data_IF_398539866663
#
_entry.id   IF_398539866663
#
_cell.length_a   1.000
_cell.length_b   1.000
_cell.length_c   1.000
_cell.angle_alpha   90.00
_cell.angle_beta   90.00
_cell.angle_gamma   90.00
#
_symmetry.space_group_name_H-M   'P 1'
#
loop_
_entity.id
_entity.type
_entity.pdbx_description
1 polymer ?
#
# COMPACT_ATOMS: atom_id res chain seq x y z
N UNK A 1 23.86 2.53 15.13
CA UNK A 1 22.80 2.02 14.14
C UNK A 1 22.40 2.75 13.40
N UNK A 2 22.19 2.21 11.72
CA UNK A 2 22.19 2.55 10.46
C UNK A 2 20.35 2.84 10.52
N UNK A 3 19.86 4.31 10.32
CA UNK A 3 18.10 4.87 10.61
C UNK A 3 17.54 3.66 9.85
N UNK A 4 17.78 3.11 9.18
CA UNK A 4 17.14 1.89 7.73
C UNK A 4 17.25 0.97 8.61
N UNK A 5 17.71 0.45 9.31
CA UNK A 5 17.96 -0.53 10.27
C UNK A 5 16.94 -0.36 12.04
N UNK A 6 17.79 0.64 12.24
CA UNK A 6 16.32 1.28 13.38
C UNK A 6 14.99 1.29 12.62
N UNK A 7 14.51 1.54 11.62
CA UNK A 7 12.82 1.67 10.98
C UNK A 7 12.42 0.26 10.52
N UNK A 8 13.37 -1.07 10.91
CA UNK A 8 12.94 -2.16 10.53
C UNK A 8 12.87 -2.93 11.64
N UNK A 9 13.58 -2.34 12.68
CA UNK A 9 13.52 -3.21 13.97
C UNK A 9 11.99 -2.68 14.68
N UNK A 10 12.09 -1.19 14.98
CA UNK A 10 11.01 -0.45 15.40
C UNK A 10 9.15 -0.84 14.73
N UNK A 11 9.60 -1.02 13.56
CA UNK A 11 8.41 -1.93 12.77
C UNK A 11 7.76 -3.06 12.73
N UNK A 12 8.76 -3.83 13.53
CA UNK A 12 8.90 -5.12 13.89
C UNK A 12 8.44 -5.28 15.04
N UNK A 13 9.25 -4.48 16.00
CA UNK A 13 8.70 -4.72 17.50
C UNK A 13 7.09 -4.40 18.01
N UNK A 14 6.57 -2.62 16.72
CA UNK A 14 5.21 -2.23 16.99
C UNK A 14 4.23 -3.11 16.38
N UNK A 15 4.51 -4.22 15.20
CA UNK A 15 3.70 -4.82 13.91
C UNK A 15 2.17 -5.39 14.41
N UNK A 16 2.29 -5.76 16.17
CA UNK A 16 0.76 -6.83 16.33
C UNK A 16 0.08 -5.91 17.45
N UNK A 17 0.24 -4.30 17.43
CA UNK A 17 -0.61 -3.41 18.97
C UNK A 17 -1.33 -2.90 17.94
N UNK A 18 -1.54 -2.81 16.87
CA UNK A 18 -2.59 -1.69 16.16
C UNK A 18 -4.09 -2.40 16.34
N UNK A 19 -5.49 -1.85 16.53
CA UNK A 19 -6.56 -1.89 16.30
C UNK A 19 -7.00 -1.92 14.95
N UNK A 20 -7.46 -2.76 13.99
CA UNK A 20 -7.74 -2.93 12.86
C UNK A 20 -9.02 -2.75 12.52
N UNK A 21 -8.90 -1.37 11.74
CA UNK A 21 -10.91 -1.28 10.95
C UNK A 21 -11.18 -2.41 9.88
N UNK A 22 -10.54 -2.87 9.61
CA UNK A 22 -11.34 -4.36 8.66
C UNK A 22 -12.08 -5.32 9.80
N UNK A 23 -11.88 -5.44 11.12
CA UNK A 23 -12.75 -5.60 12.09
C UNK A 23 -14.25 -5.11 11.93
N UNK A 24 -14.23 -4.34 11.10
CA UNK A 24 -15.42 -3.81 11.61
C UNK A 24 -16.28 -3.69 10.03
N UNK A 25 -15.71 -4.47 9.09
CA UNK A 25 -16.31 -4.25 7.62
C UNK A 25 -16.47 -5.87 7.26
N UNK A 26 -18.04 -5.92 7.30
CA UNK A 26 -18.76 -7.38 7.09
C UNK A 26 -19.40 -7.56 5.37
N UNK A 27 -18.65 -8.49 5.42
CA UNK A 27 -19.21 -8.84 3.39
C UNK A 27 -20.28 -10.15 3.99
N UNK A 28 -21.46 -9.44 3.27
CA UNK A 28 -23.13 -10.32 3.56
C UNK A 28 -22.79 -11.83 2.80
N UNK A 29 -23.06 -12.70 3.64
CA UNK A 29 -23.24 -14.01 2.94
C UNK A 29 -24.10 -14.21 2.03
N UNK A 30 -23.38 -15.10 0.95
CA UNK A 30 -24.24 -15.58 -0.43
C UNK A 30 -24.24 -17.49 0.12
N UNK A 31 -25.29 -17.68 -0.01
CA UNK A 31 -25.32 -19.29 0.37
C UNK A 31 -25.55 -19.71 -0.84
N UNK A 32 -25.93 -19.68 -2.24
CA UNK A 32 -26.17 -20.27 -3.30
C UNK A 32 -25.16 -19.15 -4.10
N UNK A 33 -23.35 -19.17 -4.19
CA UNK A 33 -22.42 -18.78 -4.81
C UNK A 33 -22.50 -18.53 -6.16
N UNK A 34 -23.00 -20.27 -7.04
CA UNK A 34 -23.74 -20.10 -8.08
C UNK A 34 -21.73 -20.49 -8.90
N UNK A 35 -21.09 -20.51 -8.67
CA UNK A 35 -19.63 -20.35 -9.38
C UNK A 35 -19.05 -21.30 -8.86
N UNK A 36 -17.66 -21.58 -9.56
CA UNK A 36 -16.71 -22.79 -9.22
C UNK A 36 -15.02 -22.16 -8.77
N UNK A 37 -14.09 -22.60 -8.09
CA UNK A 37 -13.15 -21.98 -7.69
C UNK A 37 -12.05 -21.76 -9.05
N UNK A 38 -12.48 -22.93 -10.11
CA UNK A 38 -11.41 -23.25 -11.12
C UNK A 38 -12.15 -21.70 -12.03
N UNK A 39 -13.34 -21.37 -11.82
CA UNK A 39 -13.75 -19.94 -12.44
C UNK A 39 -13.31 -18.69 -12.26
N UNK A 40 -12.57 -18.90 -11.18
CA UNK A 40 -11.99 -17.12 -10.45
C UNK A 40 -10.97 -16.74 -11.09
N UNK A 41 -11.02 -15.64 -11.89
CA UNK A 41 -9.63 -15.22 -12.01
C UNK A 41 -9.55 -13.68 -11.33
N UNK A 42 -8.13 -14.17 -10.52
CA UNK A 42 -7.51 -12.87 -10.03
C UNK A 42 -6.63 -11.63 -10.34
N UNK A 43 -7.28 -11.87 -11.79
CA UNK A 43 -6.11 -10.86 -12.38
C UNK A 43 -6.43 -9.90 -12.55
N UNK A 44 -6.12 -8.31 -12.39
CA UNK A 44 -6.76 -6.99 -12.05
C UNK A 44 -5.36 -6.37 -13.10
N UNK A 45 -6.22 -4.86 -13.64
CA UNK A 45 -5.73 -4.18 -14.15
C UNK A 45 -5.29 -2.60 -13.16
N UNK A 46 -3.97 -2.58 -12.45
CA UNK A 46 -3.50 -1.67 -11.80
C UNK A 46 -2.17 -0.81 -12.02
N UNK A 47 -2.25 0.43 -11.84
CA UNK A 47 -1.04 1.43 -12.09
C UNK A 47 -0.22 0.93 -13.68
N UNK A 48 -1.57 1.07 -14.45
CA UNK A 48 -0.68 0.42 -15.77
C UNK A 48 -0.13 -0.75 -16.04
N UNK A 49 -0.46 -1.78 -15.06
CA UNK A 49 0.25 -3.24 -15.69
C UNK A 49 -1.18 -3.92 -15.43
N UNK A 50 -1.38 -5.24 -16.31
CA UNK A 50 -1.55 -6.38 -15.87
C UNK A 50 -1.23 -7.08 -14.92
N UNK A 51 -1.53 -7.40 -13.63
CA UNK A 51 -1.50 -8.52 -12.38
C UNK A 51 -1.76 -9.69 -12.56
N UNK A 52 -0.93 -10.72 -12.12
CA UNK A 52 -1.73 -12.05 -12.00
C UNK A 52 -2.75 -12.08 -10.88
N UNK A 53 -2.26 -11.59 -9.60
CA UNK A 53 -2.71 -11.50 -8.17
C UNK A 53 -3.38 -9.83 -7.86
N UNK A 54 -4.19 -9.73 -6.76
CA UNK A 54 -4.91 -8.58 -7.05
C UNK A 54 -3.88 -7.70 -5.59
N UNK A 55 -2.99 -8.51 -5.21
CA UNK A 55 -1.77 -7.61 -4.17
C UNK A 55 -0.49 -8.06 -4.37
N UNK A 56 0.49 -6.99 -3.74
CA UNK A 56 2.03 -6.84 -4.15
C UNK A 56 2.51 -6.65 -2.86
N UNK A 57 4.00 -6.69 -3.08
CA UNK A 57 4.98 -6.43 -1.90
C UNK A 57 4.95 -4.54 -1.93
N UNK A 58 4.42 -4.35 -1.20
CA UNK A 58 4.65 -2.70 -1.39
C UNK A 58 6.12 -1.92 0.01
N UNK A 59 6.23 -0.90 -0.70
CA UNK A 59 7.61 -0.28 -0.61
C UNK A 59 7.49 -0.54 1.23
N UNK A 60 9.36 -0.54 1.82
CA UNK A 60 9.57 -1.23 2.89
C UNK A 60 11.29 -0.54 3.22
N UNK A 61 11.49 -0.75 2.53
CA UNK A 61 13.52 -0.59 2.83
C UNK A 61 14.64 -0.27 1.97
N UNK A 62 15.56 -0.05 2.27
CA UNK A 62 16.77 0.03 1.36
C UNK A 62 17.85 0.59 2.26
N UNK A 63 19.33 1.04 1.42
CA UNK A 63 20.43 1.90 1.87
C UNK A 63 21.31 1.35 2.96
N UNK A 64 21.19 -0.16 3.25
CA UNK A 64 22.43 -0.89 4.13
C UNK A 64 22.22 -2.16 3.73
N UNK A 65 23.77 -3.32 4.20
CA UNK A 65 23.68 -4.18 4.11
C UNK A 65 22.80 -5.45 4.22
N UNK A 66 22.01 -5.16 5.30
CA UNK A 66 21.44 -5.86 6.59
C UNK A 66 19.80 -5.55 5.42
N UNK A 67 19.78 -4.37 4.88
CA UNK A 67 18.28 -4.04 4.12
C UNK A 67 18.26 -4.29 2.35
N UNK A 68 19.90 -4.35 2.16
CA UNK A 68 19.62 -5.14 0.72
C UNK A 68 19.50 -6.83 1.03
N UNK A 69 20.18 -7.46 1.88
CA UNK A 69 19.63 -9.02 1.78
C UNK A 69 18.06 -9.16 1.94
N UNK A 70 17.30 -8.20 2.95
CA UNK A 70 16.11 -7.63 2.85
C UNK A 70 15.31 -8.02 1.43
N UNK A 71 15.87 -6.97 0.86
CA UNK A 71 14.96 -6.56 -0.60
C UNK A 71 15.29 -7.83 -1.49
N UNK A 72 16.75 -8.50 -0.99
CA UNK A 72 16.80 -9.77 -1.91
C UNK A 72 15.91 -10.97 -1.86
N UNK A 73 15.99 -10.99 -0.64
CA UNK A 73 15.06 -12.22 -0.44
C UNK A 73 13.32 -11.86 -0.54
N UNK A 74 12.98 -10.34 -0.48
CA UNK A 74 11.45 -9.92 -0.88
C UNK A 74 11.84 -9.91 -2.67
N UNK A 75 12.68 -9.91 -3.55
CA UNK A 75 12.47 -9.76 -4.55
C UNK A 75 12.23 -11.42 -4.87
N UNK A 76 13.19 -11.94 -4.46
CA UNK A 76 12.89 -13.48 -4.70
C UNK A 76 11.22 -13.85 -4.47
N UNK A 77 10.77 -13.76 -3.54
CA UNK A 77 9.98 -14.04 -2.73
C UNK A 77 8.56 -13.60 -3.73
N UNK A 78 8.74 -11.99 -4.01
CA UNK A 78 7.97 -11.85 -5.47
C UNK A 78 8.11 -12.61 -6.94
N UNK A 79 9.24 -12.50 -7.06
CA UNK A 79 9.28 -13.56 -8.53
C UNK A 79 8.41 -14.50 -8.16
N UNK A 80 8.66 -15.43 -7.37
CA UNK A 80 8.30 -17.28 -7.02
C UNK A 80 6.74 -16.96 -7.09
N UNK A 81 6.40 -16.06 -6.09
CA UNK A 81 4.89 -15.90 -6.34
C UNK A 81 3.91 -15.08 -7.40
N UNK A 82 4.95 -14.65 -8.47
CA UNK A 82 4.42 -13.96 -9.56
C UNK A 82 3.74 -12.46 -8.87
N UNK A 83 4.60 -11.68 -7.88
CA UNK A 83 3.93 -10.16 -7.19
C UNK A 83 4.81 -9.12 -7.88
N UNK A 84 3.88 -8.21 -8.33
CA UNK A 84 4.93 -6.75 -8.23
C UNK A 84 4.92 -6.31 -7.06
N UNK A 85 6.84 -5.42 -7.07
CA UNK A 85 7.33 -5.42 -5.87
C UNK A 85 7.46 -4.10 -6.23
N UNK A 86 7.21 -3.10 -4.84
CA UNK A 86 7.88 -2.02 -4.37
C UNK A 86 9.42 -1.81 -3.76
N UNK A 87 10.40 -1.05 -3.98
CA UNK A 87 11.38 -0.57 -3.48
C UNK A 87 11.14 0.31 -2.01
N UNK A 88 11.80 0.23 -0.97
CA UNK A 88 11.70 1.73 0.02
C UNK A 88 12.22 2.57 -0.30
N UNK A 89 12.35 3.82 0.03
CA UNK A 89 12.67 4.90 -0.66
C UNK A 89 14.41 5.72 -1.28
N UNK A 90 14.35 5.05 -2.51
CA UNK A 90 16.14 4.92 -2.63
C UNK A 90 16.75 6.24 -3.21
N UNK A 91 15.78 7.27 -2.06
CA UNK A 91 17.11 8.45 -1.51
C UNK A 91 18.12 8.71 -0.52
N UNK A 92 18.72 7.09 0.33
CA UNK A 92 20.01 7.00 0.03
C UNK A 92 20.93 6.87 -0.68
N UNK A 93 20.50 6.35 -1.67
CA UNK A 93 21.11 5.60 -3.02
C UNK A 93 21.53 7.33 -4.14
N UNK A 94 20.28 7.83 -4.46
CA UNK A 94 20.73 8.96 -4.70
C UNK A 94 21.98 10.21 -3.84
N UNK A 95 21.45 9.85 -2.53
CA UNK A 95 22.44 10.76 -2.32
C UNK A 95 24.05 9.92 -2.02
N UNK A 96 24.12 8.83 -2.12
CA UNK A 96 25.03 7.69 -1.98
C UNK A 96 25.28 7.26 -2.68
N UNK A 97 26.00 6.94 -3.81
CA UNK A 97 25.90 5.65 -4.62
C UNK A 97 26.16 4.83 -4.63
N UNK A 98 26.82 4.90 -3.55
CA UNK A 98 27.59 3.24 -3.20
C UNK A 98 26.74 2.46 -2.39
N UNK A 99 25.51 2.64 -2.16
CA UNK A 99 24.70 2.11 -1.67
C UNK A 99 23.28 1.85 -2.84
N UNK A 100 24.08 1.93 -3.73
CA UNK A 100 22.67 1.78 -4.76
C UNK A 100 22.71 0.23 -5.06
N UNK A 101 23.91 -0.47 -4.70
CA UNK A 101 23.23 -2.02 -5.04
C UNK A 101 22.45 -2.67 -4.03
N UNK A 102 22.04 -2.08 -2.98
CA UNK A 102 20.89 -2.28 -2.08
C UNK A 102 19.53 -2.32 -2.48
N UNK A 103 19.43 -1.28 -3.93
CA UNK A 103 18.19 -1.44 -4.66
C UNK A 103 18.24 -2.19 -5.31
N UNK A 104 19.47 -2.29 -6.36
CA UNK A 104 19.53 -2.89 -7.68
C UNK A 104 19.61 -4.37 -7.69
N UNK A 105 19.51 -5.12 -6.19
CA UNK A 105 19.35 -6.50 -6.07
C UNK A 105 17.94 -7.13 -6.47
N UNK A 106 17.21 -6.25 -6.38
CA UNK A 106 15.90 -6.25 -6.73
C UNK A 106 15.42 -7.06 -8.10
N UNK A 107 16.15 -6.23 -8.81
CA UNK A 107 15.75 -5.98 -10.39
C UNK A 107 16.98 -7.24 -10.63
N UNK A 108 18.06 -7.58 -10.46
CA UNK A 108 18.68 -8.65 -10.42
C UNK A 108 18.51 -10.16 -9.93
N UNK A 109 17.49 -10.46 -8.84
CA UNK A 109 17.01 -11.22 -8.60
C UNK A 109 15.27 -11.44 -9.01
N UNK A 110 14.68 -10.35 -9.59
CA UNK A 110 13.46 -10.48 -10.59
C UNK A 110 13.68 -9.55 -12.08
N UNK A 111 14.47 -10.42 -12.40
CA UNK A 111 14.52 -9.24 -13.98
C UNK A 111 13.40 -8.72 -14.63
N UNK A 112 12.70 -10.03 -14.82
CA UNK A 112 11.16 -9.35 -15.61
C UNK A 112 9.98 -8.92 -14.71
N UNK A 113 10.26 -9.35 -13.70
CA UNK A 113 9.20 -8.38 -12.34
C UNK A 113 8.80 -6.67 -12.73
N UNK A 114 7.62 -6.86 -12.00
CA UNK A 114 7.03 -5.07 -11.92
C UNK A 114 7.67 -4.55 -11.00
N UNK A 115 8.49 -3.66 -11.20
CA UNK A 115 9.16 -3.00 -10.03
C UNK A 115 9.22 -1.96 -9.85
N UNK A 116 8.62 -1.38 -9.03
CA UNK A 116 8.24 -0.06 -8.59
C UNK A 116 9.55 0.72 -7.39
N UNK A 117 9.85 1.59 -8.21
CA UNK A 117 10.78 2.74 -7.68
C UNK A 117 10.03 4.03 -6.79
N UNK A 118 10.89 4.22 -5.57
CA UNK A 118 9.98 5.24 -4.51
C UNK A 118 11.03 5.96 -4.15
N UNK A 119 10.25 7.09 -4.41
CA UNK A 119 11.12 8.92 -3.79
C UNK A 119 10.14 9.32 -2.66
N UNK A 120 10.04 10.37 -2.10
CA UNK A 120 10.07 11.27 -1.42
C UNK A 120 9.03 12.31 -1.80
N UNK A 121 7.86 12.98 -1.88
CA UNK A 121 7.32 13.94 -2.66
C UNK A 121 8.23 15.39 -2.76
N UNK A 122 9.04 15.72 -1.29
CA UNK A 122 10.11 16.57 -2.10
C UNK A 122 11.32 16.07 -3.04
N UNK A 123 11.28 15.50 -3.28
CA UNK A 123 12.57 14.58 -4.88
C UNK A 123 11.94 16.02 -5.89
N UNK A 124 13.04 16.00 -6.41
CA UNK A 124 13.23 17.17 -7.74
C UNK A 124 13.13 15.94 -8.84
N UNK A 125 12.45 16.66 -10.01
CA UNK A 125 12.23 15.63 -11.29
C UNK A 125 13.71 14.65 -12.20
N UNK A 126 14.78 15.50 -11.86
CA UNK A 126 16.23 15.35 -12.01
C UNK A 126 16.14 13.85 -11.28
N UNK A 127 16.27 13.91 -9.71
CA UNK A 127 16.19 12.28 -8.79
C UNK A 127 14.91 11.66 -9.22
N UNK A 128 13.91 12.41 -9.87
CA UNK A 128 12.87 11.03 -10.07
C UNK A 128 13.71 10.35 -11.17
N UNK A 129 13.79 10.96 -12.23
CA UNK A 129 14.08 10.52 -13.40
C UNK A 129 15.54 9.21 -13.08
N UNK A 130 16.26 9.44 -12.10
CA UNK A 130 17.62 9.11 -11.54
C UNK A 130 17.18 7.72 -10.89
N UNK A 131 16.00 7.79 -10.17
CA UNK A 131 15.79 6.71 -9.42
C UNK A 131 14.93 5.68 -9.92
N UNK A 132 14.15 6.14 -11.33
CA UNK A 132 13.88 5.29 -12.13
C UNK A 132 14.47 4.42 -12.99
N UNK A 133 16.07 5.04 -13.38
CA UNK A 133 17.01 4.50 -14.16
C UNK A 133 18.21 3.52 -13.56
N UNK A 134 18.41 3.71 -12.18
CA UNK A 134 18.81 3.50 -10.84
C UNK A 134 19.10 1.81 -11.57
N UNK A 135 17.98 0.89 -11.48
CA UNK A 135 17.05 -0.40 -11.74
C UNK A 135 16.18 -0.38 -12.43
N UNK A 136 16.19 0.24 -13.61
CA UNK A 136 15.29 0.35 -14.44
C UNK A 136 13.85 -0.66 -14.31
N UNK A 137 13.22 0.74 -13.80
CA UNK A 137 11.93 0.85 -12.49
C UNK A 137 10.98 0.70 -13.69
N UNK A 138 9.99 0.01 -13.29
CA UNK A 138 8.42 0.02 -14.21
C UNK A 138 7.87 0.94 -14.05
N UNK A 139 7.40 1.37 -13.07
CA UNK A 139 6.57 2.44 -11.97
C UNK A 139 7.04 3.11 -11.06
N UNK A 140 7.00 4.11 -11.09
CA UNK A 140 6.93 5.41 -10.23
C UNK A 140 6.52 5.52 -8.78
N UNK A 141 7.00 5.80 -7.27
CA UNK A 141 5.88 5.78 -6.36
C UNK A 141 6.56 6.77 -5.47
N UNK A 142 5.93 7.83 -5.74
CA UNK A 142 5.94 9.20 -4.60
C UNK A 142 5.29 8.73 -3.54
N UNK A 143 6.16 8.71 -1.86
CA UNK A 143 5.26 8.84 -0.71
C UNK A 143 5.22 10.22 -0.23
N UNK A 144 3.68 10.52 0.16
CA UNK A 144 3.39 11.38 1.50
C UNK A 144 3.63 11.11 2.54
N UNK A 145 4.37 11.59 3.39
CA UNK A 145 4.78 11.47 4.45
C UNK A 145 4.93 12.67 5.48
N UNK A 146 4.57 13.94 5.71
CA UNK A 146 4.38 14.91 6.43
C UNK A 146 4.06 14.40 7.99
N UNK A 147 3.17 13.68 8.59
CA UNK A 147 3.63 13.56 9.91
C UNK A 147 4.71 12.73 10.57
N UNK A 148 5.52 11.89 9.54
CA UNK A 148 6.84 11.39 9.62
C UNK A 148 7.90 12.37 10.15
N UNK A 149 7.43 13.29 8.91
CA UNK A 149 8.82 14.60 8.73
C UNK A 149 8.51 15.17 10.28
N UNK A 150 7.52 15.67 10.54
CA UNK A 150 7.05 16.36 11.24
C UNK A 150 7.76 15.49 13.08
N UNK A 151 7.52 14.72 12.85
CA UNK A 151 8.12 13.69 14.69
C UNK A 151 9.04 13.73 14.46
N UNK A 152 10.15 13.25 13.02
CA UNK A 152 11.72 12.88 12.70
C UNK A 152 12.56 14.31 13.09
N UNK A 153 13.27 13.93 14.32
CA UNK A 153 14.28 15.15 14.55
C UNK A 153 15.10 15.94 13.38
N UNK A 154 15.62 15.21 12.70
CA UNK A 154 16.00 15.45 11.51
C UNK A 154 15.03 15.77 9.99
N UNK A 155 14.18 16.00 10.14
CA UNK A 155 13.00 15.47 8.88
C UNK A 155 12.68 17.05 8.68
N UNK A 156 12.13 17.52 7.77
CA UNK A 156 12.03 18.27 7.01
C UNK A 156 10.81 19.25 7.49
N UNK A 157 10.55 20.18 7.33
CA UNK A 157 9.18 21.34 7.95
C UNK A 157 8.60 22.19 6.83
N UNK A 158 9.19 21.84 5.87
CA UNK A 158 8.36 22.66 4.50
C UNK A 158 7.84 21.83 3.42
N UNK A 159 6.54 21.64 3.63
CA UNK A 159 6.04 20.69 1.94
C UNK A 159 5.12 21.85 1.42
N UNK A 160 5.37 22.99 1.00
CA UNK A 160 4.59 23.67 0.55
C UNK A 160 4.77 23.91 -1.10
N UNK A 161 5.93 22.87 -2.22
CA UNK A 161 6.46 22.97 -3.68
C UNK A 161 6.02 21.02 -3.69
N UNK A 162 5.23 20.65 -2.26
CA UNK A 162 5.08 19.01 -2.42
C UNK A 162 3.98 19.31 -3.98
N UNK A 163 3.13 19.64 -4.16
CA UNK A 163 2.31 19.93 -5.41
C UNK A 163 2.70 19.88 -6.35
N UNK A 164 3.68 21.18 -6.37
CA UNK A 164 4.42 21.66 -7.89
C UNK A 164 4.98 20.37 -8.25
N UNK A 165 6.18 19.62 -7.37
CA UNK A 165 7.22 18.90 -7.67
C UNK A 165 6.36 17.37 -8.29
N UNK A 166 4.95 17.16 -7.48
CA UNK A 166 4.72 16.18 -7.89
C UNK A 166 3.71 16.53 -9.79
N UNK A 167 3.51 17.37 -9.71
CA UNK A 167 2.93 17.69 -11.16
C UNK A 167 4.21 17.80 -12.00
N UNK A 168 5.06 18.32 -11.90
CA UNK A 168 6.26 18.41 -12.81
C UNK A 168 6.92 16.86 -13.11
N UNK A 169 7.32 16.19 -11.89
CA UNK A 169 7.24 14.96 -11.96
C UNK A 169 6.75 14.22 -13.17
N UNK A 170 4.97 14.08 -12.37
CA UNK A 170 4.01 13.21 -13.58
C UNK A 170 4.25 13.70 -15.02
N UNK A 171 4.70 15.12 -15.41
CA UNK A 171 5.27 15.29 -16.88
C UNK A 171 5.98 15.00 -17.50
N UNK A 172 7.39 15.30 -16.62
CA UNK A 172 8.63 14.49 -17.11
C UNK A 172 9.24 13.35 -16.51
N UNK A 173 8.16 12.16 -16.72
CA UNK A 173 8.85 10.66 -16.62
C UNK A 173 7.61 9.55 -17.36
N UNK A 174 8.03 8.96 -18.32
CA UNK A 174 7.40 8.04 -18.64
C UNK A 174 7.14 6.79 -18.58
N UNK A 175 7.04 6.67 -17.48
CA UNK A 175 6.57 5.26 -16.82
C UNK A 175 5.66 5.98 -15.84
N UNK A 176 4.15 4.94 -14.86
CA UNK A 176 3.40 4.96 -13.99
C UNK A 176 3.84 5.48 -13.34
N UNK A 177 3.22 6.76 -12.54
CA UNK A 177 3.29 7.23 -11.12
C UNK A 177 2.37 6.89 -10.16
N UNK A 178 2.58 6.43 -9.15
CA UNK A 178 1.60 6.39 -8.07
C UNK A 178 1.96 7.34 -6.93
N UNK A 179 1.00 7.74 -6.83
CA UNK A 179 1.27 8.88 -4.74
C UNK A 179 1.00 8.10 -4.15
N UNK A 180 1.11 7.98 -2.95
CA UNK A 180 1.08 7.01 -2.01
C UNK A 180 1.69 7.80 -0.54
N UNK A 181 0.40 7.51 0.66
CA UNK A 181 0.55 7.61 1.71
C UNK A 181 1.42 6.74 2.38
N UNK A 182 1.79 7.06 3.76
CA UNK A 182 2.62 6.02 4.20
C UNK A 182 1.71 5.94 5.83
N UNK A 183 0.56 5.02 6.16
CA UNK A 183 -0.09 4.82 7.28
C UNK A 183 -0.90 6.03 7.41
N UNK A 184 -0.81 7.15 6.98
CA UNK A 184 -2.22 7.69 7.89
C UNK A 184 -3.17 8.42 6.70
N UNK A 185 -3.44 7.49 5.77
CA UNK A 185 -4.60 7.52 4.95
C UNK A 185 -5.15 8.94 4.23
N UNK A 186 -5.27 8.71 2.95
CA UNK A 186 -6.39 10.17 2.21
C UNK A 186 -7.45 10.21 2.33
N UNK A 187 -7.77 11.08 2.48
CA UNK A 187 -9.45 11.60 1.85
C UNK A 187 -9.75 12.47 1.03
N UNK A 188 -11.25 12.35 0.28
CA UNK A 188 -11.46 12.51 -1.07
C UNK A 188 -10.71 13.85 -1.33
N UNK A 189 -10.69 15.42 -0.42
CA UNK A 189 -10.21 16.06 -1.13
C UNK A 189 -8.73 16.10 -1.63
N UNK A 190 -8.06 15.01 -0.47
CA UNK A 190 -6.38 14.93 -1.31
C UNK A 190 -6.68 14.40 -2.63
N UNK A 191 -7.55 13.09 -2.45
CA UNK A 191 -7.75 12.39 -4.03
C UNK A 191 -7.71 13.80 -5.06
N UNK A 192 -8.82 14.05 -4.90
CA UNK A 192 -9.61 14.96 -5.84
C UNK A 192 -8.32 16.27 -6.07
N UNK A 193 -7.37 16.59 -5.07
CA UNK A 193 -6.15 17.37 -5.40
C UNK A 193 -5.49 16.82 -6.63
N UNK A 194 -4.66 15.57 -6.08
CA UNK A 194 -3.91 14.76 -6.40
C UNK A 194 -4.18 14.54 -8.63
N UNK A 195 -5.63 14.24 -8.49
CA UNK A 195 -6.12 14.31 -10.12
C UNK A 195 -5.71 15.30 -10.65
N UNK A 196 -6.46 16.39 -10.11
CA UNK A 196 -6.58 17.84 -10.71
C UNK A 196 -4.53 17.83 -11.04
N UNK A 197 -3.87 17.34 -10.76
CA UNK A 197 -2.43 17.54 -11.23
C UNK A 197 -1.78 16.48 -11.88
N UNK A 198 -2.81 15.74 -12.67
CA UNK A 198 -2.62 14.35 -13.47
C UNK A 198 -2.48 13.45 -13.08
N UNK A 199 -2.47 13.22 -12.10
CA UNK A 199 -1.91 11.76 -11.24
C UNK A 199 -3.46 10.86 -11.52
N UNK A 200 -3.15 9.68 -12.17
CA UNK A 200 -3.98 8.65 -12.24
C UNK A 200 -3.78 7.36 -11.03
N UNK A 201 -3.30 7.35 -10.27
CA UNK A 201 -2.96 6.24 -9.94
C UNK A 201 -2.61 6.54 -8.16
N UNK A 202 -3.47 6.44 -6.87
CA UNK A 202 -3.19 6.51 -5.82
C UNK A 202 -2.63 5.50 -4.68
N UNK A 203 -2.22 5.19 -3.85
CA UNK A 203 -2.22 4.25 -2.45
C UNK A 203 -2.53 5.09 -1.59
N UNK A 204 -4.02 4.73 -1.23
CA UNK A 204 -4.42 5.33 -0.06
C UNK A 204 -3.28 4.98 1.95
N UNK A 205 -2.89 4.36 1.61
CA UNK A 205 -2.08 3.43 2.94
C UNK A 205 -2.52 4.36 4.42
N UNK A 206 -3.33 3.55 4.92
CA UNK A 206 -3.91 4.26 5.87
C UNK A 206 -3.94 3.71 7.19
N UNK A 207 -3.87 3.88 8.41
CA UNK A 207 -3.99 3.51 9.76
C UNK A 207 -3.80 2.24 9.89
N UNK A 208 -3.69 1.63 10.52
CA UNK A 208 -3.75 -0.06 11.20
C UNK A 208 -2.37 -0.73 10.98
N UNK A 209 -1.49 -0.08 10.20
CA UNK A 209 -0.24 -1.03 9.69
C UNK A 209 1.01 -0.27 11.12
N UNK A 210 1.97 -0.22 10.13
CA UNK A 210 3.26 0.27 10.79
C UNK A 210 2.99 2.02 11.22
N UNK A 211 2.63 2.52 12.08
CA UNK A 211 2.72 3.54 12.43
C UNK A 211 4.00 4.43 12.49
N UNK A 212 4.29 5.18 11.66
CA UNK A 212 5.94 5.97 11.59
C UNK A 212 5.58 7.02 12.35
N UNK A 213 4.57 8.12 12.99
CA UNK A 213 5.12 8.56 14.25
C UNK A 213 5.43 7.65 15.33
N UNK A 214 5.01 6.73 15.42
CA UNK A 214 5.28 6.02 16.75
C UNK A 214 6.95 5.44 16.36
N UNK A 215 7.09 4.89 15.76
CA UNK A 215 8.55 4.73 15.07
C UNK A 215 9.13 5.97 15.57
N UNK A 216 8.97 6.72 14.55
CA UNK A 216 10.07 8.74 14.61
C UNK A 216 10.29 8.66 16.11
N UNK A 217 9.11 8.61 16.98
CA UNK A 217 9.07 9.20 18.57
C UNK A 217 9.78 8.50 19.47
N UNK A 218 10.26 7.24 19.05
CA UNK A 218 10.99 6.40 20.27
C UNK A 218 12.29 6.29 19.42
N UNK A 219 12.87 7.03 18.66
CA UNK A 219 14.02 7.60 18.12
C UNK A 219 14.25 8.49 18.35
N UNK A 220 13.25 9.45 19.45
CA UNK A 220 13.48 11.06 20.17
C UNK A 220 13.88 11.06 21.17
N UNK A 221 14.61 11.53 21.92
CA UNK A 221 15.67 11.33 23.49
C UNK A 221 14.30 11.90 24.48
N UNK A 222 13.13 12.39 24.23
CA UNK A 222 11.99 12.52 25.28
C UNK A 222 10.60 11.54 24.95
N UNK A 223 10.55 11.13 23.97
CA UNK A 223 9.47 10.52 23.44
C UNK A 223 8.06 11.66 23.54
N UNK A 224 8.15 12.47 23.40
CA UNK A 224 7.44 13.24 23.75
C UNK A 224 5.33 13.39 23.35
N UNK A 225 5.89 12.88 21.63
CA UNK A 225 4.74 12.73 20.89
C UNK A 225 4.22 11.63 20.91
N UNK A 226 4.35 10.63 22.27
CA UNK A 226 3.30 9.52 22.10
C UNK A 226 1.97 9.91 21.62
N UNK A 227 1.78 10.59 21.90
CA UNK A 227 -0.20 11.11 21.36
C UNK A 227 -0.16 11.47 20.06
N UNK A 228 0.59 11.49 19.12
CA UNK A 228 0.67 11.12 17.92
C UNK A 228 0.28 9.61 17.64
N UNK A 229 0.57 8.19 18.16
CA UNK A 229 0.82 6.94 17.41
C UNK A 229 -0.48 7.01 16.74
N UNK A 230 -1.50 7.54 16.90
CA UNK A 230 -3.15 6.65 16.15
C UNK A 230 -2.84 7.89 15.51
N UNK A 231 -2.56 8.75 15.05
CA UNK A 231 -2.35 10.04 14.29
C UNK A 231 -3.03 9.38 12.55
N UNK A 232 -3.67 10.07 12.16
CA UNK A 232 -4.55 9.60 10.97
C UNK A 232 -5.87 8.59 10.72
N UNK A 233 -6.57 8.36 9.77
CA UNK A 233 -7.78 7.53 9.57
C UNK A 233 -7.37 6.12 8.60
N UNK A 234 -7.93 5.30 8.87
CA UNK A 234 -7.92 4.13 8.65
C UNK A 234 -7.73 4.19 6.64
N UNK A 235 -7.32 2.49 6.75
CA UNK A 235 -7.47 1.96 5.08
C UNK A 235 -8.39 2.10 4.72
N UNK A 236 -9.51 1.51 5.65
CA UNK A 236 -11.07 1.31 5.12
C UNK A 236 -11.70 2.62 5.43
N UNK A 237 -12.08 3.37 6.14
CA UNK A 237 -11.95 4.91 6.11
C UNK A 237 -11.32 5.54 4.60
N UNK A 238 -10.20 5.61 4.68
CA UNK A 238 -9.79 6.19 3.25
C UNK A 238 -9.93 5.54 1.79
N UNK A 239 -10.49 4.57 2.12
CA UNK A 239 -10.89 3.54 0.89
C UNK A 239 -12.52 4.56 0.40
N UNK A 240 -13.17 4.30 1.61
CA UNK A 240 -14.88 5.10 1.96
C UNK A 240 -14.41 6.08 1.32
N UNK A 241 -13.62 7.14 1.81
CA UNK A 241 -13.45 8.35 1.19
C UNK A 241 -13.06 8.39 -0.54
N UNK A 242 -11.93 7.76 -0.77
CA UNK A 242 -11.38 6.87 -2.49
C UNK A 242 -13.03 7.23 -2.85
N UNK A 243 -14.10 6.40 -2.71
CA UNK A 243 -15.21 6.28 -3.03
C UNK A 243 -16.10 7.49 -3.59
N UNK A 244 -16.46 8.19 -2.60
CA UNK A 244 -16.70 9.41 -2.77
C UNK A 244 -15.94 10.69 -3.52
N UNK A 245 -14.80 10.51 -3.91
CA UNK A 245 -13.99 11.25 -4.20
C UNK A 245 -14.43 11.36 -6.00
N UNK A 246 -14.18 12.30 -6.38
CA UNK A 246 -15.16 12.93 -7.56
C UNK A 246 -13.86 12.44 -9.51
N UNK A 247 -13.31 11.67 -9.35
CA UNK A 247 -12.51 10.92 -10.03
C UNK A 247 -12.65 9.93 -10.49
N UNK A 248 -11.87 9.43 -11.72
CA UNK A 248 -11.56 8.06 -12.49
C UNK A 248 -10.63 7.61 -11.84
N UNK A 249 -9.62 7.97 -10.48
CA UNK A 249 -8.28 7.69 -10.04
C UNK A 249 -8.56 6.00 -9.87
N UNK A 250 -7.28 5.43 -10.43
CA UNK A 250 -7.21 3.96 -9.64
C UNK A 250 -6.75 4.25 -8.29
N UNK A 251 -7.61 3.52 -7.51
CA UNK A 251 -7.15 3.58 -6.05
C UNK A 251 -6.64 2.34 -5.57
N UNK A 252 -4.90 2.23 -5.08
CA UNK A 252 -4.54 0.65 -4.82
C UNK A 252 -4.62 1.02 -2.65
N UNK A 253 -4.78 0.35 -2.20
CA UNK A 253 -5.21 0.11 -0.52
C UNK A 253 -4.03 -0.54 -0.01
N UNK A 254 -2.79 -0.39 0.73
CA UNK A 254 -2.41 -0.35 1.68
C UNK A 254 -2.25 0.01 3.15
N UNK A 255 -2.06 -0.55 4.27
CA UNK A 255 -1.64 -0.55 5.70
C UNK A 255 -2.80 -1.10 6.11
N UNK A 256 -2.21 -2.24 7.43
CA UNK A 256 -2.74 -2.79 8.12
C UNK A 256 -2.95 -4.32 7.85
N UNK A 257 -3.10 -5.05 6.33
CA UNK A 257 -3.25 -6.00 5.90
C UNK A 257 -2.54 -7.04 6.49
N UNK A 258 -3.57 -7.86 7.13
CA UNK A 258 -2.79 -9.02 8.10
C UNK A 258 -3.23 -10.46 7.15
N UNK A 259 -3.54 -10.43 6.63
CA UNK A 259 -4.19 -11.75 5.81
C UNK A 259 -4.93 -11.64 4.39
N UNK A 260 -5.28 -12.71 3.66
CA UNK A 260 -5.88 -13.19 2.43
C UNK A 260 -7.21 -11.83 2.74
N UNK A 261 -8.04 -12.10 3.69
CA UNK A 261 -9.38 -11.54 4.19
C UNK A 261 -9.61 -10.45 4.14
N UNK A 262 -8.42 -9.50 4.71
CA UNK A 262 -8.35 -7.86 4.91
C UNK A 262 -7.85 -7.64 2.95
N UNK A 263 -7.53 -8.37 2.26
CA UNK A 263 -6.98 -7.86 1.00
C UNK A 263 -8.42 -8.22 0.18
N UNK A 264 -9.49 -9.40 0.11
CA UNK A 264 -10.63 -9.09 -0.05
C UNK A 264 -11.48 -8.22 0.60
N UNK A 265 -11.68 -8.29 1.77
CA UNK A 265 -12.31 -6.83 2.33
C UNK A 265 -11.88 -5.08 1.55
N UNK A 266 -10.87 -4.73 1.06
CA UNK A 266 -9.92 -3.76 0.06
C UNK A 266 -10.46 -4.19 -1.02
N UNK A 267 -10.82 -4.94 -1.86
CA UNK A 267 -10.99 -5.75 -2.94
C UNK A 267 -12.86 -4.80 -2.90
N UNK A 268 -13.33 -5.44 -1.96
CA UNK A 268 -14.74 -5.16 -2.19
C UNK A 268 -15.11 -3.72 -1.80
N UNK A 269 -14.03 -3.08 -1.13
CA UNK A 269 -14.15 -1.71 -0.96
C UNK A 269 -13.54 -0.63 -1.96
N UNK A 270 -13.30 -1.20 -3.70
CA UNK A 270 -12.91 -0.49 -4.43
C UNK A 270 -11.57 -0.87 -4.67
N UNK A 271 -10.43 -1.03 -3.96
CA UNK A 271 -9.06 -1.26 -4.36
C UNK A 271 -9.18 -2.04 -5.93
N UNK A 272 -8.05 -1.60 -6.58
CA UNK A 272 -8.00 -2.20 -7.69
C UNK A 272 -6.36 -3.43 -7.60
N UNK A 273 -6.07 -2.98 -6.52
CA UNK A 273 -4.80 -4.03 -5.63
C UNK A 273 -4.27 -3.91 -4.62
N UNK A 274 -3.88 -4.44 -3.47
CA UNK A 274 -3.60 -4.02 -2.23
C UNK A 274 -2.25 -4.60 -2.07
N UNK A 275 -2.04 -3.08 -1.37
CA UNK A 275 -0.26 -3.39 -0.92
C UNK A 275 0.06 -4.11 0.28
N UNK A 276 0.85 -5.38 0.78
CA UNK A 276 1.16 -5.46 2.09
C UNK A 276 2.75 -5.06 2.01
N UNK A 277 3.54 -4.77 3.24
CA UNK A 277 4.60 -4.44 4.19
C UNK A 277 4.78 -5.18 5.22
N UNK A 278 4.72 -4.77 6.17
CA UNK A 278 4.84 -5.22 7.32
C UNK A 278 4.20 -6.72 7.75
N UNK A 279 3.52 -6.73 7.12
CA UNK A 279 3.28 -8.51 7.61
C UNK A 279 4.06 -9.63 7.03
N UNK A 280 4.58 -8.97 5.93
CA UNK A 280 5.22 -9.38 5.10
C UNK A 280 6.93 -9.65 5.24
N UNK A 281 7.35 -8.71 5.74
CA UNK A 281 8.54 -8.47 6.48
C UNK A 281 8.38 -8.90 7.57
N UNK A 282 7.53 -8.91 8.33
CA UNK A 282 7.84 -9.83 9.74
C UNK A 282 7.56 -11.00 9.51
N UNK A 283 6.68 -11.61 8.84
CA UNK A 283 6.48 -13.10 8.14
C UNK A 283 8.40 -13.18 7.61
N UNK A 284 9.07 -13.03 6.92
CA UNK A 284 10.34 -12.64 6.40
C UNK A 284 11.20 -13.13 7.34
N UNK A 285 11.23 -12.06 8.01
CA UNK A 285 12.32 -12.00 9.48
C UNK A 285 12.11 -12.98 10.17
N UNK A 286 10.91 -13.30 10.62
CA UNK A 286 10.48 -14.97 11.22
C UNK A 286 11.15 -16.19 10.38
N UNK A 287 10.35 -16.68 9.77
CA UNK A 287 10.51 -17.50 8.87
C UNK A 287 10.83 -17.75 7.60
N UNK A 288 11.48 -16.96 7.01
CA UNK A 288 12.25 -17.11 5.82
C UNK A 288 12.16 -17.16 4.88
N UNK A 289 12.34 -17.20 3.34
CA UNK A 289 12.47 -16.89 2.31
C UNK A 289 10.91 -18.09 1.41
N UNK A 290 11.64 -19.52 2.09
CA UNK A 290 10.40 -20.63 1.70
C UNK A 290 9.26 -20.13 2.00
N UNK A 291 9.13 -20.30 3.74
CA UNK A 291 7.82 -20.47 4.17
C UNK A 291 6.95 -18.70 3.73
N UNK A 292 7.80 -17.68 3.63
CA UNK A 292 6.89 -16.52 2.82
C UNK A 292 6.52 -16.99 1.72
N UNK A 293 7.38 -17.74 0.93
CA UNK A 293 6.56 -17.97 -0.84
C UNK A 293 5.47 -18.97 -0.72
N UNK A 294 5.46 -19.46 0.56
CA UNK A 294 4.52 -20.44 0.96
C UNK A 294 2.81 -19.81 1.26
N UNK A 295 3.58 -19.02 1.96
CA UNK A 295 2.43 -17.89 3.01
C UNK A 295 1.38 -17.23 1.91
N UNK A 296 2.41 -16.38 0.56
CA UNK A 296 1.86 -15.34 -0.39
C UNK A 296 0.80 -16.60 -1.33
N UNK A 297 1.50 -17.86 -1.76
CA UNK A 297 0.35 -18.71 -2.77
C UNK A 297 -0.49 -19.10 -2.03
N UNK A 298 -0.64 -19.45 -0.89
CA UNK A 298 -1.31 -19.46 0.23
C UNK A 298 -2.53 -18.52 -0.45
N UNK A 299 -2.24 -16.81 0.02
CA UNK A 299 -3.27 -16.44 -0.30
C UNK A 299 -4.08 -15.79 -1.44
N UNK A 300 -3.06 -16.53 -2.37
CA UNK A 300 -3.33 -16.89 -3.93
C UNK A 300 -4.91 -17.22 -3.78
N UNK A 301 -4.05 -18.68 -3.15
CA UNK A 301 -5.93 -19.30 -3.10
C UNK A 301 -6.66 -19.12 -2.10
N UNK A 302 -6.26 -18.84 -0.86
CA UNK A 302 -7.71 -17.97 -0.13
C UNK A 302 -8.64 -17.45 -0.70
N UNK A 303 -8.08 -16.35 -1.97
CA UNK A 303 -8.82 -15.28 -2.52
C UNK A 303 -9.71 -15.95 -3.21
N UNK A 304 -9.13 -17.50 -3.90
CA UNK A 304 -9.83 -18.04 -4.62
C UNK A 304 -11.19 -18.67 -3.80
N UNK A 305 -11.16 -18.65 -2.70
CA UNK A 305 -12.04 -19.74 -1.82
C UNK A 305 -13.25 -17.97 -1.43
N UNK A 306 -12.44 -17.18 -1.47
CA UNK A 306 -13.32 -16.30 -0.77
C UNK A 306 -13.98 -15.35 -2.07
N UNK A 307 -12.99 -15.25 -3.10
CA UNK A 307 -13.98 -14.86 -4.15
C UNK A 307 -15.60 -16.17 -5.05
N UNK A 308 -15.59 -17.06 -4.32
CA UNK A 308 -16.04 -18.35 -4.74
C UNK A 308 -17.08 -18.07 -3.81
N UNK A 309 -16.89 -18.03 -2.51
CA UNK A 309 -18.24 -17.89 -1.33
C UNK A 309 -18.69 -16.55 -1.72
N UNK A 310 -18.58 -15.96 -2.29
CA UNK A 310 -19.48 -14.78 -2.55
C UNK A 310 -20.35 -14.96 -3.75
N UNK A 311 -19.92 -16.10 -5.14
CA UNK A 311 -20.31 -15.48 -6.36
C UNK A 311 -19.60 -14.97 -7.09
N UNK A 312 -18.38 -13.78 -6.50
CA UNK A 312 -17.42 -13.38 -7.62
C UNK A 312 -16.18 -14.19 -8.19
N UNK A 313 -16.50 -14.03 -10.04
CA UNK A 313 -15.41 -14.79 -10.65
C UNK A 313 -13.90 -13.58 -10.96
N UNK A 314 -14.22 -12.91 -10.87
CA UNK A 314 -13.23 -11.77 -10.65
C UNK A 314 -13.45 -10.42 -9.65
N UNK A 315 -12.77 -9.42 -10.00
CA UNK A 315 -12.47 -8.13 -9.33
C UNK A 315 -13.67 -6.90 -9.56
N UNK A 316 -14.21 -6.99 -10.82
CA UNK A 316 -15.55 -5.97 -11.41
C UNK A 316 -16.78 -6.54 -10.49
N UNK A 317 -17.05 -7.83 -10.45
CA UNK A 317 -17.80 -8.86 -9.48
C UNK A 317 -17.48 -8.76 -8.22
N UNK A 318 -16.30 -8.79 -8.13
CA UNK A 318 -16.07 -8.43 -6.58
C UNK A 318 -16.31 -7.15 -5.34
N UNK A 319 -16.52 -5.66 -6.76
CA UNK A 319 -16.72 -5.02 -6.46
C UNK A 319 -18.19 -4.69 -6.42
N UNK A 320 -18.87 -5.71 -6.42
CA UNK A 320 -20.63 -4.99 -6.77
C UNK A 320 -21.14 -6.08 -5.15
N UNK A 321 -19.89 -6.62 -4.26
CA UNK A 321 -20.15 -7.22 -3.63
C UNK A 321 -21.26 -6.29 -2.02
N UNK A 322 -22.29 -6.95 -1.50
CA UNK A 322 -22.69 -5.88 -0.32
C UNK A 322 -21.56 -5.66 0.85
N UNK A 323 -21.80 -5.15 1.70
CA UNK A 323 -20.94 -4.98 2.73
C UNK A 323 -21.41 -3.96 4.04
N UNK A 324 -21.64 -4.65 5.41
CA UNK A 324 -22.33 -3.86 6.77
C UNK A 324 -20.83 -3.12 7.14
N UNK A 325 -21.00 -2.29 7.95
CA UNK A 325 -20.35 -1.51 8.49
C UNK A 325 -20.69 -0.74 9.96
N UNK A 326 -19.83 -1.45 10.83
CA UNK A 326 -20.12 -0.96 12.20
C UNK A 326 -18.57 -0.36 12.83
N UNK A 327 -18.94 0.25 14.32
CA UNK A 327 -18.34 0.90 15.24
C UNK A 327 -17.56 2.02 14.46
N UNK A 328 -16.24 1.83 14.77
CA UNK A 328 -15.49 3.82 13.79
C UNK A 328 -15.43 3.85 12.63
N UNK A 329 -15.68 3.09 12.12
CA UNK A 329 -15.91 3.25 10.30
C UNK A 329 -17.45 3.77 9.96
N UNK A 330 -17.98 3.57 10.68
CA UNK A 330 -20.01 3.64 10.62
C UNK A 330 -19.52 5.25 11.15
N UNK A 331 -19.19 5.31 12.47
CA UNK A 331 -19.02 6.96 13.22
C UNK A 331 -18.35 7.89 11.94
N UNK A 332 -17.64 7.33 11.37
CA UNK A 332 -16.78 8.20 10.40
C UNK A 332 -17.46 8.38 9.27
N UNK A 333 -18.52 7.45 8.61
CA UNK A 333 -18.87 7.71 7.19
C UNK A 333 -20.48 8.64 7.68
N UNK A 334 -20.61 8.26 9.12
CA UNK A 334 -21.88 8.99 9.03
C UNK A 334 -21.51 10.98 9.28
N UNK A 335 -20.41 10.66 9.75
CA UNK A 335 -20.19 12.54 10.38
C UNK A 335 -19.43 13.07 8.60
N UNK A 336 -18.86 12.27 8.41
CA UNK A 336 -18.44 12.65 6.57
C UNK A 336 -19.65 12.56 5.56
N UNK A 337 -20.98 12.47 5.85
CA UNK A 337 -22.16 12.39 4.85
C UNK A 337 -21.79 11.03 3.45
N UNK A 338 -20.91 9.95 4.00
CA UNK A 338 -20.97 8.39 3.36
C UNK A 338 -22.26 7.60 3.34
N UNK A 339 -22.83 7.59 2.12
CA UNK A 339 -24.24 6.57 2.24
C UNK A 339 -23.90 5.22 2.51
N UNK A 340 -23.74 4.58 3.66
CA UNK A 340 -23.99 3.20 3.65
C UNK A 340 -24.98 2.11 3.22
N UNK A 341 -25.32 2.66 2.91
CA UNK A 341 -26.92 2.39 2.43
C UNK A 341 -26.84 1.79 0.70
N UNK A 342 -26.26 2.18 0.17
CA UNK A 342 -25.41 2.41 -0.60
C UNK A 342 -25.08 0.61 -1.26
N UNK A 343 -24.02 0.58 0.11
CA UNK A 343 -22.74 -0.61 -0.05
C UNK A 343 -23.83 -2.02 0.76
N UNK A 344 -24.65 -1.95 1.30
CA UNK A 344 -25.15 -3.07 2.13
C UNK A 344 -26.18 -3.29 0.78
N UNK A 345 -26.55 -2.91 -0.35
CA UNK A 345 -27.81 -3.29 -1.07
C UNK A 345 -26.99 -3.46 -2.44
N UNK A 346 -26.07 -3.25 -2.53
CA UNK A 346 -25.00 -3.37 -3.96
C UNK A 346 -24.86 -4.92 -4.52
N UNK A 347 -25.83 -5.57 -3.97
CA UNK A 347 -26.03 -6.94 -4.39
C UNK A 347 -27.38 -7.31 -4.99
N UNK A 348 -28.53 -6.49 -5.10
CA UNK A 348 -29.54 -6.14 -5.10
C UNK A 348 -29.77 -5.86 -6.33
N UNK A 349 -30.49 -6.40 -7.44
CA UNK A 349 -30.57 -6.52 -8.76
C UNK A 349 -31.89 -4.84 -8.90
N UNK A 350 -31.02 -4.27 -9.55
CA UNK A 350 -32.20 -2.78 -9.40
C UNK A 350 -32.24 -1.92 -8.93
N UNK A 351 -31.33 -1.42 -8.14
CA UNK A 351 -31.17 -0.39 -7.69
C UNK A 351 -29.92 0.75 -7.74
#
# INVERSE_FOLDING_TARGET
MNRKDEHVSLAKAFHDKQKNEFDFVRVIHNPLPQTAVADVDLSTQAAGFTLSSPFYINAMTGGSEKTKKINQDLAIVAREADLMIATGSVSAALKDPSLADTYTIVRQEYPHGKIIANIGAGTSVERAQEAIRLFHADALQIHLNAPQELVMPEGDRDFTNWKALIQEIQTAIDVPLIVKEVGFGMIRETINDLASLGVHTVDISGRSGTSFTQIENARRSKRELNYLADWGQSTVASLLEANEADTSMEILASGGIRNAYDIFKALCLGAKAVGTSGTVLTHLMNHGVEETIMLMKQWQEELRLLYTMVGATNIATLHQQSLIFSGPVKDWCEARGIDLVKYGRRTEKGV
#
